data_IF_015640882656
#
_entry.id   IF_015640882656
#
_cell.length_a   1.000
_cell.length_b   1.000
_cell.length_c   1.000
_cell.angle_alpha   90.00
_cell.angle_beta   90.00
_cell.angle_gamma   90.00
#
_symmetry.space_group_name_H-M   'P 1'
#
loop_
_entity.id
_entity.type
_entity.pdbx_description
1 polymer ?
#
# COMPACT_ATOMS: atom_id res chain seq x y z
N UNK A 1 -31.17 2.73 10.39
CA UNK A 1 -30.53 3.59 10.67
C UNK A 1 -28.57 3.28 10.80
N UNK A 2 -28.06 4.31 10.01
CA UNK A 2 -26.66 4.30 9.82
C UNK A 2 -25.93 4.48 11.44
N UNK A 3 -25.41 3.42 11.42
CA UNK A 3 -24.33 3.48 13.03
C UNK A 3 -23.35 5.03 12.58
N UNK A 4 -22.95 5.90 13.83
CA UNK A 4 -22.01 6.69 14.30
C UNK A 4 -21.17 5.59 14.77
N UNK A 5 -20.19 5.55 13.82
CA UNK A 5 -18.89 4.77 14.21
C UNK A 5 -17.54 5.42 14.14
N UNK A 6 -16.84 4.91 15.15
CA UNK A 6 -16.02 6.28 15.27
C UNK A 6 -14.79 5.65 13.66
N UNK A 7 -14.17 6.47 13.81
CA UNK A 7 -13.01 6.63 12.28
C UNK A 7 -11.81 5.60 12.26
N UNK A 8 -11.75 5.47 13.92
CA UNK A 8 -10.69 4.27 13.73
C UNK A 8 -11.39 2.72 13.56
N UNK A 9 -12.79 2.68 13.46
CA UNK A 9 -13.37 1.68 13.68
C UNK A 9 -12.81 0.37 12.32
N UNK A 10 -12.77 -0.59 12.78
CA UNK A 10 -12.40 -1.92 11.19
C UNK A 10 -13.32 -1.29 10.64
N UNK A 11 -14.56 -1.37 10.91
CA UNK A 11 -15.33 -1.08 9.93
C UNK A 11 -15.35 -0.16 8.71
N UNK A 12 -14.95 1.30 9.24
CA UNK A 12 -14.79 2.48 9.23
C UNK A 12 -13.64 2.62 7.70
N UNK A 13 -12.38 1.77 8.25
CA UNK A 13 -11.11 1.29 7.92
C UNK A 13 -11.24 0.69 6.63
N UNK A 14 -11.56 -0.32 6.33
CA UNK A 14 -11.66 -1.19 5.72
C UNK A 14 -13.07 -1.17 4.46
N UNK A 15 -13.92 0.19 4.83
CA UNK A 15 -14.97 0.96 3.47
C UNK A 15 -13.82 1.66 3.22
N UNK A 16 -13.14 2.50 4.06
CA UNK A 16 -12.61 3.81 3.48
C UNK A 16 -11.06 2.88 2.18
N UNK A 17 -10.74 1.45 2.67
CA UNK A 17 -9.74 0.95 1.77
C UNK A 17 -10.10 0.77 0.60
N UNK A 18 -11.59 0.25 0.87
CA UNK A 18 -12.41 -0.38 -0.55
C UNK A 18 -12.79 1.10 -1.53
N UNK A 19 -13.17 2.17 -0.90
CA UNK A 19 -13.33 3.25 -1.82
C UNK A 19 -11.98 3.38 -2.38
N UNK A 20 -10.37 3.83 -1.82
CA UNK A 20 -9.76 4.17 -2.04
C UNK A 20 -8.47 3.40 -3.39
N UNK A 21 -9.26 1.59 -3.09
CA UNK A 21 -8.70 1.20 -4.23
C UNK A 21 -10.11 1.21 -5.38
N UNK A 22 -10.53 2.24 -5.30
CA UNK A 22 -12.02 2.20 -6.32
C UNK A 22 -12.70 0.86 -6.75
N UNK A 23 -12.89 0.33 -5.61
CA UNK A 23 -13.62 -1.37 -5.29
C UNK A 23 -15.23 -0.85 -5.15
N UNK A 24 -15.34 0.24 -4.50
CA UNK A 24 -16.69 0.60 -4.00
C UNK A 24 -16.91 2.21 -4.20
N UNK A 25 -17.92 2.78 -4.92
CA UNK A 25 -18.12 3.89 -4.31
C UNK A 25 -18.28 4.42 -2.97
N UNK A 26 -18.09 5.79 -2.72
CA UNK A 26 -18.72 5.99 -1.13
C UNK A 26 -19.82 5.39 -0.44
N UNK A 27 -20.90 5.76 -1.74
CA UNK A 27 -22.45 5.36 -1.34
C UNK A 27 -22.71 3.83 -1.47
N UNK A 28 -21.83 2.77 -1.72
CA UNK A 28 -22.10 1.90 -1.85
C UNK A 28 -21.18 1.17 -0.71
N UNK A 29 -19.92 1.49 -0.37
CA UNK A 29 -19.72 1.41 0.84
C UNK A 29 -20.23 1.61 2.12
N UNK A 30 -20.91 2.86 2.10
CA UNK A 30 -21.97 3.48 3.00
C UNK A 30 -22.99 2.23 3.71
N UNK A 31 -23.99 1.84 2.17
CA UNK A 31 -24.73 0.98 2.38
C UNK A 31 -24.18 -0.46 2.94
N UNK A 32 -23.02 -1.10 2.02
CA UNK A 32 -22.72 -2.57 3.19
C UNK A 32 -21.90 -2.57 4.28
N UNK A 33 -21.56 -1.62 4.47
CA UNK A 33 -21.05 -1.17 6.05
C UNK A 33 -21.87 -0.86 7.04
N UNK A 34 -23.27 -0.25 6.99
CA UNK A 34 -24.30 0.00 7.83
C UNK A 34 -23.88 1.54 8.00
N UNK A 35 -22.51 2.37 7.28
CA UNK A 35 -22.10 3.74 7.87
C UNK A 35 -22.84 4.65 7.02
N UNK A 36 -23.25 5.77 7.91
CA UNK A 36 -23.41 6.73 7.14
C UNK A 36 -22.11 7.48 6.37
N UNK A 37 -22.91 8.11 5.11
CA UNK A 37 -21.66 8.66 4.33
C UNK A 37 -21.13 9.41 4.70
N UNK A 38 -21.23 10.43 5.60
CA UNK A 38 -20.60 11.57 6.50
C UNK A 38 -19.24 10.95 7.25
N UNK A 39 -19.84 9.89 7.82
CA UNK A 39 -18.49 9.31 8.28
C UNK A 39 -17.45 8.54 7.26
N UNK A 40 -17.54 8.15 6.51
CA UNK A 40 -16.78 7.98 5.35
C UNK A 40 -16.13 8.86 4.90
N UNK A 41 -16.54 10.34 4.35
CA UNK A 41 -16.09 11.47 4.07
C UNK A 41 -14.79 12.11 4.90
N UNK A 42 -15.74 11.97 6.00
CA UNK A 42 -14.70 12.40 7.50
C UNK A 42 -13.27 11.84 7.80
N UNK A 43 -13.52 10.20 7.08
CA UNK A 43 -12.16 9.06 7.63
C UNK A 43 -11.71 9.32 6.34
N UNK A 44 -12.32 9.85 5.51
CA UNK A 44 -11.02 10.00 3.76
C UNK A 44 -10.44 10.79 3.68
N UNK A 45 -10.90 12.17 4.37
CA UNK A 45 -10.37 13.66 4.61
C UNK A 45 -9.10 13.40 5.40
N UNK A 46 -9.49 12.89 6.33
CA UNK A 46 -8.33 12.81 7.22
C UNK A 46 -7.49 12.02 6.92
N UNK A 47 -7.31 11.01 6.23
CA UNK A 47 -6.63 10.30 5.27
C UNK A 47 -5.50 10.77 4.72
N UNK A 48 -5.77 11.77 3.55
CA UNK A 48 -5.33 12.53 2.41
C UNK A 48 -3.96 12.68 2.27
N UNK A 49 -3.37 13.55 3.43
CA UNK A 49 -2.15 14.39 3.49
C UNK A 49 -1.41 13.50 4.03
N UNK A 50 -1.46 12.02 5.17
CA UNK A 50 -0.44 11.28 5.21
C UNK A 50 -0.32 9.82 4.44
N UNK A 51 -1.17 9.35 3.17
CA UNK A 51 -1.38 8.24 2.58
C UNK A 51 0.05 8.59 1.04
N UNK A 52 0.28 9.95 0.76
CA UNK A 52 0.76 10.51 -0.15
C UNK A 52 2.89 10.26 0.15
N UNK A 53 2.24 10.56 1.15
CA UNK A 53 4.09 10.84 1.93
C UNK A 53 4.33 9.30 2.25
N UNK A 54 3.41 8.26 2.77
CA UNK A 54 3.75 6.64 3.10
C UNK A 54 4.16 6.11 1.71
N UNK A 55 3.08 6.82 0.66
CA UNK A 55 3.15 5.72 -0.49
C UNK A 55 4.89 5.57 -1.29
N UNK A 56 5.06 7.12 -1.23
CA UNK A 56 6.08 7.55 -1.90
C UNK A 56 7.61 7.38 -1.69
N UNK A 57 7.34 7.15 -0.50
CA UNK A 57 8.80 6.46 0.78
C UNK A 57 8.36 5.12 0.53
N UNK A 58 7.71 4.08 1.07
CA UNK A 58 7.63 2.99 0.30
C UNK A 58 7.99 2.58 -1.09
N UNK A 59 7.57 3.47 -2.17
CA UNK A 59 8.18 3.13 -3.73
C UNK A 59 9.72 3.27 -3.56
N UNK A 60 10.00 4.29 -2.91
CA UNK A 60 11.11 4.91 -3.40
C UNK A 60 12.29 3.85 -2.16
N UNK A 61 11.72 3.10 -1.43
CA UNK A 61 12.37 1.84 -0.65
C UNK A 61 12.16 0.77 -1.08
N UNK A 62 11.18 0.34 -1.94
CA UNK A 62 11.15 -0.75 -2.85
C UNK A 62 12.24 -0.65 -3.67
N UNK A 63 12.39 0.95 -4.83
CA UNK A 63 13.39 0.55 -5.71
C UNK A 63 15.01 0.68 -5.76
N UNK A 64 15.34 0.91 -4.56
CA UNK A 64 16.43 1.19 -3.94
C UNK A 64 16.84 -0.85 -3.42
N UNK A 65 15.82 -1.66 -2.67
CA UNK A 65 15.78 -2.61 -2.60
C UNK A 65 16.04 -3.44 -3.93
N UNK A 66 15.42 -3.41 -4.95
CA UNK A 66 15.32 -4.04 -6.18
C UNK A 66 16.74 -3.75 -6.27
N UNK A 67 17.43 -2.32 -6.82
CA UNK A 67 18.90 -2.10 -7.41
C UNK A 67 19.65 -3.02 -6.24
N UNK A 68 19.97 -3.14 -5.19
CA UNK A 68 20.30 -4.27 -4.45
C UNK A 68 20.27 -5.54 -4.89
N UNK A 69 19.24 -5.90 -4.82
CA UNK A 69 19.19 -7.19 -5.18
C UNK A 69 19.95 -7.25 -7.06
N UNK A 70 19.81 -6.42 -7.65
CA UNK A 70 20.20 -6.57 -8.73
C UNK A 70 22.26 -6.74 -8.63
N UNK A 71 22.35 -5.83 -7.98
CA UNK A 71 23.73 -5.39 -7.79
C UNK A 71 24.43 -6.48 -7.12
N UNK A 72 23.72 -7.44 -6.14
CA UNK A 72 23.75 -8.77 -5.88
C UNK A 72 24.13 -10.05 -6.46
N UNK A 73 23.42 -10.04 -7.57
CA UNK A 73 23.01 -10.58 -8.48
C UNK A 73 24.29 -10.84 -9.54
N UNK A 74 24.71 -9.66 -9.99
CA UNK A 74 25.41 -9.31 -10.65
C UNK A 74 26.98 -9.60 -10.34
N UNK A 75 27.65 -9.40 -9.04
CA UNK A 75 28.77 -9.83 -8.02
C UNK A 75 28.37 -11.55 -8.21
N UNK A 76 27.87 -12.14 -8.12
CA UNK A 76 27.39 -13.57 -7.60
C UNK A 76 27.64 -13.81 -9.29
N UNK A 77 27.53 -13.64 -10.29
CA UNK A 77 27.37 -14.24 -11.45
C UNK A 77 28.84 -13.57 -11.97
N UNK A 78 29.99 -12.57 -11.35
CA UNK A 78 30.94 -12.89 -11.37
C UNK A 78 31.81 -13.34 -10.86
N UNK A 79 31.43 -14.11 -9.65
CA UNK A 79 32.33 -14.63 -8.99
C UNK A 79 32.45 -16.05 -9.61
N UNK A 80 31.26 -16.65 -10.10
CA UNK A 80 30.77 -17.85 -10.73
C UNK A 80 31.51 -18.04 -11.99
N UNK A 81 31.44 -16.76 -12.55
CA UNK A 81 32.72 -17.41 -13.55
C UNK A 81 33.90 -17.07 -13.63
N UNK A 82 33.90 -16.12 -13.10
CA UNK A 82 36.06 -16.46 -12.16
C UNK A 82 36.34 -17.91 -11.89
N UNK A 83 35.45 -18.39 -11.27
CA UNK A 83 35.67 -20.15 -10.50
C UNK A 83 35.43 -20.92 -11.73
N UNK A 84 34.72 -20.60 -12.78
CA UNK A 84 34.96 -21.57 -14.05
C UNK A 84 35.79 -21.18 -14.86
N UNK A 85 37.00 -19.96 -14.93
CA UNK A 85 38.46 -19.73 -15.53
C UNK A 85 39.15 -20.25 -14.86
N UNK A 86 39.27 -20.77 -13.64
CA UNK A 86 40.46 -21.15 -12.67
C UNK A 86 40.87 -22.60 -13.08
N UNK A 87 39.36 -23.30 -13.36
CA UNK A 87 39.86 -24.99 -13.59
C UNK A 87 39.80 -25.25 -14.55
N UNK A 88 40.46 -24.56 -15.92
CA UNK A 88 41.22 -25.09 -17.29
C UNK A 88 42.41 -24.87 -17.46
#
# INVERSE_FOLDING_TARGET
MAAKLSSTHPSVLRAVHMVQSQQLTIHEAATQFALSQRTLYAALRGKQPHTQSRYSQLLRQKQQLESQLRQIREELACIQKDDYATHN
#
